data_IF_914539658834
#
_entry.id   IF_914539658834
#
_cell.length_a   1.000
_cell.length_b   1.000
_cell.length_c   1.000
_cell.angle_alpha   90.00
_cell.angle_beta   90.00
_cell.angle_gamma   90.00
#
_symmetry.space_group_name_H-M   'P 1'
#
loop_
_entity.id
_entity.type
_entity.pdbx_description
1 polymer ?
#
# COMPACT_ATOMS: atom_id res chain seq x y z
N UNK A 1 12.77 -2.66 24.69
CA UNK A 1 11.27 -1.78 24.77
C UNK A 1 11.06 -1.41 23.54
N UNK A 2 9.96 -1.67 23.14
CA UNK A 2 9.56 -0.71 22.13
C UNK A 2 7.98 -0.32 21.86
N UNK A 3 8.05 0.78 21.36
CA UNK A 3 6.87 1.30 21.89
C UNK A 3 6.27 2.21 20.54
N UNK A 4 5.43 1.29 19.48
CA UNK A 4 5.29 2.38 18.26
C UNK A 4 4.05 3.09 18.56
N UNK A 5 3.91 4.41 18.09
CA UNK A 5 2.96 5.01 18.02
C UNK A 5 2.41 5.74 16.84
N UNK A 6 1.46 6.61 16.04
CA UNK A 6 1.04 6.81 15.23
C UNK A 6 2.25 8.59 15.02
N UNK A 7 2.42 8.71 14.04
CA UNK A 7 3.42 10.05 14.31
C UNK A 7 2.67 11.28 14.32
N UNK A 8 1.56 11.28 13.87
CA UNK A 8 0.17 12.21 14.01
C UNK A 8 0.05 12.59 15.34
N UNK A 9 0.17 11.91 16.77
CA UNK A 9 0.10 12.14 17.94
C UNK A 9 0.98 13.21 18.27
N UNK A 10 2.42 13.05 17.69
CA UNK A 10 3.46 14.07 18.08
C UNK A 10 3.39 15.58 17.47
N UNK A 11 2.53 15.75 17.42
CA UNK A 11 2.67 17.85 17.42
C UNK A 11 1.45 17.98 16.18
N UNK A 12 0.47 17.57 15.89
CA UNK A 12 -0.82 17.14 15.19
C UNK A 12 -1.73 17.11 16.68
N UNK A 13 -1.96 15.64 17.04
CA UNK A 13 -3.02 15.38 18.05
C UNK A 13 -2.60 16.00 19.27
N UNK A 14 -1.47 16.01 19.80
CA UNK A 14 -0.92 16.28 20.80
C UNK A 14 0.16 17.36 20.35
N UNK A 15 -0.34 18.54 20.82
CA UNK A 15 0.60 19.66 20.55
C UNK A 15 2.09 19.50 21.14
N UNK A 16 2.44 19.29 22.30
CA UNK A 16 3.48 19.36 22.89
C UNK A 16 4.41 18.00 22.78
N UNK A 17 3.79 17.03 22.07
CA UNK A 17 4.76 15.73 21.72
C UNK A 17 5.93 15.84 21.22
N UNK A 18 6.43 16.90 20.44
CA UNK A 18 7.71 16.59 19.84
C UNK A 18 8.42 17.30 20.76
N UNK A 19 8.24 18.36 21.60
CA UNK A 19 8.83 18.84 22.55
C UNK A 19 9.10 17.46 23.67
N UNK A 20 8.14 16.84 24.13
CA UNK A 20 8.04 15.46 24.93
C UNK A 20 9.54 14.56 24.40
N UNK A 21 8.96 14.67 23.28
CA UNK A 21 9.89 13.01 22.63
C UNK A 21 11.68 14.32 22.78
N UNK A 22 11.49 15.36 22.24
CA UNK A 22 13.24 15.62 22.39
C UNK A 22 13.65 15.98 23.83
N UNK A 23 12.66 15.91 24.70
CA UNK A 23 13.12 15.97 25.98
C UNK A 23 13.16 14.95 26.29
N UNK A 24 12.24 13.78 26.59
CA UNK A 24 13.08 12.32 26.74
C UNK A 24 14.23 11.78 26.27
N UNK A 25 14.58 12.15 24.91
CA UNK A 25 15.84 11.64 24.28
C UNK A 25 17.06 12.29 25.06
N UNK A 26 16.53 13.52 25.16
CA UNK A 26 18.10 14.90 25.97
C UNK A 26 18.23 14.31 27.37
N UNK A 27 16.79 13.63 28.08
CA UNK A 27 17.29 13.20 29.21
C UNK A 27 17.80 11.83 29.88
N UNK A 28 17.53 10.64 28.49
CA UNK A 28 18.27 9.63 28.12
C UNK A 28 19.58 9.47 27.97
N UNK A 29 20.09 10.72 27.33
CA UNK A 29 21.44 10.67 26.71
C UNK A 29 22.11 11.68 27.96
N UNK A 30 21.50 12.80 28.95
CA UNK A 30 22.10 13.40 30.16
C UNK A 30 22.53 12.16 30.99
N UNK A 31 21.27 11.17 31.30
CA UNK A 31 21.62 10.55 32.57
C UNK A 31 22.07 9.22 31.79
N UNK A 32 23.42 8.78 33.15
CA UNK A 32 23.79 7.56 33.03
C UNK A 32 23.01 6.47 33.29
N UNK A 33 21.58 6.32 32.14
CA UNK A 33 20.52 5.61 32.81
C UNK A 33 20.68 3.92 31.76
N UNK A 34 20.59 2.96 32.40
CA UNK A 34 20.30 1.95 32.02
C UNK A 34 19.83 1.52 30.45
N UNK A 35 18.93 2.14 30.25
CA UNK A 35 18.05 2.39 28.76
C UNK A 35 18.79 2.79 27.55
N UNK A 36 19.38 2.62 26.69
CA UNK A 36 19.86 3.56 25.15
C UNK A 36 18.86 3.44 24.33
N UNK A 37 18.35 4.73 23.91
CA UNK A 37 17.78 4.07 22.78
C UNK A 37 18.61 3.99 21.90
N UNK A 38 17.79 3.16 20.81
CA UNK A 38 18.48 2.15 19.52
C UNK A 38 17.92 2.25 18.19
N UNK A 39 18.12 2.28 17.08
CA UNK A 39 17.50 1.90 16.09
C UNK A 39 17.34 0.13 15.79
N UNK A 40 15.98 0.48 15.18
CA UNK A 40 15.56 -1.27 15.51
C UNK A 40 16.68 -2.51 14.45
N UNK A 41 17.67 -1.44 13.32
CA UNK A 41 18.70 -2.50 12.71
C UNK A 41 19.70 -2.88 13.85
N UNK A 42 20.10 -1.61 14.29
CA UNK A 42 21.22 -1.67 15.48
C UNK A 42 21.24 -2.52 16.22
N UNK A 43 19.63 -2.91 17.17
CA UNK A 43 19.46 -3.39 17.68
C UNK A 43 19.63 -4.99 17.71
N UNK A 44 19.39 -5.29 16.70
CA UNK A 44 19.18 -6.50 15.71
C UNK A 44 20.81 -6.65 15.23
N UNK A 45 21.50 -6.16 14.76
CA UNK A 45 22.84 -6.29 14.75
C UNK A 45 23.95 -6.63 15.92
N UNK A 46 23.58 -5.83 16.86
CA UNK A 46 24.09 -6.20 18.25
C UNK A 46 23.34 -6.90 19.10
N UNK A 47 22.02 -7.62 18.49
CA UNK A 47 21.47 -8.79 19.28
C UNK A 47 20.58 -9.54 18.80
N UNK A 48 21.41 -10.39 17.66
CA UNK A 48 20.92 -11.46 16.75
C UNK A 48 19.72 -11.93 17.51
N UNK A 49 18.56 -12.67 16.68
CA UNK A 49 17.53 -13.66 17.53
C UNK A 49 18.36 -14.97 17.47
N UNK A 50 17.95 -15.56 18.97
CA UNK A 50 18.33 -16.83 19.12
C UNK A 50 17.35 -17.58 18.95
N UNK A 51 15.80 -17.19 18.68
CA UNK A 51 14.68 -18.24 19.09
C UNK A 51 13.77 -17.50 18.19
N UNK A 52 12.88 -18.61 16.95
CA UNK A 52 11.76 -18.39 16.28
C UNK A 52 10.40 -18.85 17.44
N UNK A 53 9.36 -17.76 16.81
CA UNK A 53 8.13 -18.15 16.99
C UNK A 53 7.49 -18.04 15.79
N UNK A 54 6.14 -18.57 16.17
CA UNK A 54 5.10 -18.93 14.80
C UNK A 54 3.98 -17.92 15.28
N UNK A 55 3.87 -16.51 14.56
CA UNK A 55 3.15 -15.68 14.81
C UNK A 55 1.33 -15.93 14.67
N UNK A 56 0.49 -16.10 15.37
CA UNK A 56 -0.93 -15.92 14.76
C UNK A 56 -1.45 -14.95 13.51
N UNK A 57 -2.84 -15.06 12.96
CA UNK A 57 -2.82 -14.06 12.46
C UNK A 57 -3.62 -12.84 13.00
N UNK A 58 -3.27 -11.63 12.86
CA UNK A 58 -3.68 -10.62 13.84
C UNK A 58 -3.66 -9.44 13.55
N UNK A 59 -3.65 -8.20 14.01
CA UNK A 59 -3.59 -6.69 13.39
C UNK A 59 -3.25 -6.17 14.84
N UNK A 60 -2.43 -5.15 14.82
CA UNK A 60 -2.85 -3.87 15.67
C UNK A 60 -3.93 -2.57 16.20
N UNK A 61 -5.26 -3.03 15.51
CA UNK A 61 -6.23 -2.30 15.13
C UNK A 61 -7.30 -2.74 16.30
N UNK A 62 -8.33 -2.50 16.17
CA UNK A 62 -9.63 -2.72 16.79
C UNK A 62 -9.97 -4.56 17.01
N UNK A 63 -9.68 -5.12 18.44
CA UNK A 63 -10.05 -6.54 18.50
C UNK A 63 -8.42 -7.55 18.44
N UNK A 64 -7.66 -6.73 17.88
CA UNK A 64 -6.64 -7.37 17.22
C UNK A 64 -6.71 -8.34 16.26
N UNK A 65 -7.56 -8.28 15.59
CA UNK A 65 -7.99 -9.12 14.27
C UNK A 65 -7.92 -8.09 13.31
N UNK A 66 -8.76 -9.23 11.81
CA UNK A 66 -9.10 -8.23 10.69
C UNK A 66 -10.34 -7.28 10.47
N UNK A 67 -11.07 -7.06 11.48
CA UNK A 67 -12.40 -6.99 11.40
C UNK A 67 -12.37 -5.23 10.80
N UNK A 68 -11.51 -4.38 11.17
CA UNK A 68 -11.56 -2.90 10.73
C UNK A 68 -11.81 -3.15 9.74
N UNK A 69 -11.08 -4.02 8.65
CA UNK A 69 -10.95 -3.58 7.60
C UNK A 69 -11.84 -4.65 6.53
N UNK A 70 -12.03 -5.85 7.18
CA UNK A 70 -13.11 -6.87 6.72
C UNK A 70 -13.92 -7.35 7.23
N UNK A 71 -15.01 -6.50 7.20
CA UNK A 71 -16.53 -6.77 8.21
C UNK A 71 -17.61 -6.14 6.72
N UNK A 72 -18.80 -6.55 7.25
CA UNK A 72 -20.19 -6.41 6.72
C UNK A 72 -20.27 -4.91 6.12
N UNK A 73 -19.48 -4.06 6.51
CA UNK A 73 -19.25 -2.52 6.25
C UNK A 73 -18.69 -2.88 4.67
N UNK A 74 -17.52 -3.35 4.52
CA UNK A 74 -16.54 -2.94 3.86
C UNK A 74 -16.28 -4.39 3.00
N UNK A 75 -17.02 -5.18 2.74
CA UNK A 75 -16.81 -6.73 2.11
C UNK A 75 -17.14 -6.00 0.45
N UNK A 76 -18.10 -5.18 0.34
CA UNK A 76 -17.80 -5.17 -1.27
C UNK A 76 -16.85 -4.37 -2.01
N UNK A 77 -15.80 -3.49 -1.22
CA UNK A 77 -14.84 -3.22 -1.48
C UNK A 77 -13.66 -4.49 -1.81
N UNK A 78 -13.36 -5.90 -1.36
CA UNK A 78 -12.96 -6.74 -1.76
C UNK A 78 -13.83 -7.67 -2.74
N UNK A 79 -14.69 -8.24 -2.71
CA UNK A 79 -15.36 -8.69 -3.69
C UNK A 79 -15.21 -7.90 -5.33
N UNK A 80 -14.87 -6.21 -5.44
CA UNK A 80 -14.34 -5.39 -6.37
C UNK A 80 -12.92 -5.70 -6.61
N UNK A 81 -11.89 -5.74 -5.84
CA UNK A 81 -10.91 -5.77 -5.72
C UNK A 81 -9.80 -6.87 -6.31
N UNK A 82 -10.43 -7.98 -5.60
CA UNK A 82 -10.06 -9.52 -5.76
C UNK A 82 -9.79 -10.12 -7.52
N UNK A 83 -11.27 -10.15 -8.05
CA UNK A 83 -11.60 -10.10 -9.48
C UNK A 83 -10.26 -9.05 -10.44
N UNK A 84 -10.29 -7.96 -9.99
CA UNK A 84 -9.54 -6.36 -10.33
C UNK A 84 -7.92 -6.84 -10.37
N UNK A 85 -7.66 -7.27 -9.21
CA UNK A 85 -6.46 -7.93 -8.93
C UNK A 85 -5.93 -8.84 -10.00
N UNK A 86 -6.06 -9.93 -10.20
CA UNK A 86 -6.31 -10.94 -10.47
C UNK A 86 -6.25 -10.72 -12.25
N UNK A 87 -7.09 -10.12 -12.52
CA UNK A 87 -7.37 -9.41 -14.48
C UNK A 87 -5.67 -8.45 -14.34
N UNK A 88 -5.70 -7.68 -13.82
CA UNK A 88 -3.88 -6.61 -13.65
C UNK A 88 -2.75 -8.15 -13.49
N UNK A 89 -3.12 -8.92 -12.97
CA UNK A 89 -1.52 -9.56 -12.90
C UNK A 89 -1.63 -10.24 -14.42
N UNK A 90 -3.04 -10.84 -14.71
CA UNK A 90 -3.11 -11.39 -15.71
C UNK A 90 -2.29 -10.67 -17.27
N UNK A 91 -2.99 -9.41 -17.27
CA UNK A 91 -2.48 -8.41 -18.34
C UNK A 91 -1.04 -8.03 -18.64
N UNK A 92 -0.52 -7.71 -17.34
CA UNK A 92 0.61 -7.37 -16.98
C UNK A 92 2.05 -8.09 -17.85
N UNK A 93 2.35 -9.35 -17.97
CA UNK A 93 3.27 -9.77 -18.96
C UNK A 93 3.34 -9.56 -20.03
N UNK A 94 2.05 -9.52 -20.63
CA UNK A 94 1.99 -9.40 -22.12
C UNK A 94 2.21 -7.47 -22.42
N UNK A 95 1.45 -6.88 -21.90
CA UNK A 95 1.80 -5.19 -21.70
C UNK A 95 3.36 -4.91 -21.21
N UNK A 96 3.87 -5.82 -20.36
CA UNK A 96 4.98 -4.87 -20.37
C UNK A 96 6.13 -5.06 -21.47
N UNK A 97 5.93 -6.58 -22.09
CA UNK A 97 6.48 -6.39 -23.29
C UNK A 97 6.41 -5.56 -24.07
N UNK A 98 4.93 -5.23 -24.69
CA UNK A 98 4.51 -3.99 -25.71
C UNK A 98 4.38 -2.82 -24.82
N UNK A 99 5.51 -2.12 -26.06
CA UNK A 99 6.42 -0.50 -25.63
C UNK A 99 5.04 0.49 -25.84
N UNK A 100 3.54 0.13 -26.80
CA UNK A 100 2.82 0.59 -26.86
C UNK A 100 1.95 0.65 -25.99
N UNK A 101 1.80 -0.19 -24.80
CA UNK A 101 0.89 -0.61 -23.63
C UNK A 101 1.68 0.19 -21.91
N UNK A 102 2.88 0.25 -22.13
CA UNK A 102 3.65 0.71 -21.10
C UNK A 102 2.95 1.75 -20.31
N UNK A 103 3.11 3.07 -20.73
CA UNK A 103 2.30 4.26 -20.65
C UNK A 103 0.94 3.90 -19.41
N UNK A 104 -0.04 2.37 -20.17
CA UNK A 104 -1.47 2.29 -19.70
C UNK A 104 -1.15 1.13 -18.68
N UNK A 105 -0.29 0.16 -18.83
CA UNK A 105 0.28 -0.52 -18.16
C UNK A 105 0.55 0.03 -16.51
N UNK A 106 1.41 1.09 -16.74
CA UNK A 106 2.02 2.19 -15.65
C UNK A 106 1.10 2.47 -14.84
N UNK A 107 -0.03 3.32 -15.62
CA UNK A 107 -1.44 3.89 -14.57
C UNK A 107 -1.96 2.78 -13.97
N UNK A 108 -2.47 1.61 -14.87
CA UNK A 108 -3.26 1.01 -14.37
C UNK A 108 -2.61 0.30 -13.13
N UNK A 109 -1.13 0.21 -12.49
CA UNK A 109 -0.94 -0.31 -11.34
C UNK A 109 -0.92 0.47 -10.48
N UNK A 110 -0.71 1.97 -10.63
CA UNK A 110 -0.89 2.99 -10.03
C UNK A 110 -2.80 3.10 -9.38
N UNK A 111 -3.45 3.09 -10.33
CA UNK A 111 -4.72 2.83 -9.77
C UNK A 111 -5.24 1.90 -9.26
N UNK A 112 -4.77 0.75 -9.48
CA UNK A 112 -4.27 -0.56 -8.20
C UNK A 112 -4.09 -0.29 -7.28
N UNK A 113 -2.97 0.06 -6.84
CA UNK A 113 -2.44 0.25 -5.51
C UNK A 113 -3.13 1.21 -4.86
N UNK A 114 -3.75 2.29 -5.89
CA UNK A 114 -4.14 3.54 -4.57
C UNK A 114 -5.58 2.69 -4.70
N UNK A 115 -5.98 2.29 -5.41
CA UNK A 115 -7.19 1.20 -4.82
C UNK A 115 -7.34 0.23 -3.71
N UNK A 116 -6.13 -0.51 -3.81
CA UNK A 116 -5.79 -1.27 -2.42
C UNK A 116 -5.05 -0.52 -0.76
N UNK A 117 -4.80 0.36 -1.31
CA UNK A 117 -4.81 1.61 0.51
C UNK A 117 -5.50 0.89 1.25
N UNK A 118 -5.55 0.43 2.70
CA UNK A 118 -6.65 -0.12 3.18
C UNK A 118 -6.85 0.86 4.70
N UNK A 119 -6.90 2.22 3.48
CA UNK A 119 -7.31 3.52 4.62
C UNK A 119 -8.85 3.71 4.25
N UNK A 120 -9.05 3.06 2.58
CA UNK A 120 -10.55 3.10 2.32
C UNK A 120 -11.31 2.50 3.15
N UNK A 121 -10.78 1.22 3.42
CA UNK A 121 -11.82 0.39 4.46
C UNK A 121 -11.61 0.70 6.01
N UNK A 122 -10.63 1.45 6.51
CA UNK A 122 -9.74 2.53 7.47
C UNK A 122 -11.62 3.24 8.00
N UNK A 123 -11.35 4.07 6.71
CA UNK A 123 -11.92 5.30 6.87
C UNK A 123 -13.52 5.40 6.82
N UNK A 124 -14.27 3.96 5.90
CA UNK A 124 -15.04 3.55 6.38
C UNK A 124 -16.20 3.05 7.37
N UNK A 125 -15.27 2.34 7.98
CA UNK A 125 -15.38 1.60 9.52
C UNK A 125 -15.71 2.37 10.23
N UNK A 126 -14.53 3.52 10.35
CA UNK A 126 -14.29 4.37 11.38
C UNK A 126 -15.35 5.24 11.33
N UNK A 127 -16.03 5.29 10.11
CA UNK A 127 -17.04 6.60 9.92
C UNK A 127 -16.74 8.01 9.91
N UNK A 128 -15.43 8.44 10.26
CA UNK A 128 -15.20 9.85 9.62
C UNK A 128 -15.45 10.56 8.54
N UNK A 129 -15.14 9.94 7.49
CA UNK A 129 -15.24 10.21 5.85
C UNK A 129 -15.87 9.36 4.72
N UNK A 130 -16.66 8.29 5.37
CA UNK A 130 -17.25 7.49 4.79
C UNK A 130 -17.82 7.84 3.13
N UNK A 131 -17.83 8.55 2.74
CA UNK A 131 -18.61 9.09 1.62
C UNK A 131 -17.44 9.14 0.71
N UNK A 132 -16.16 10.17 1.05
CA UNK A 132 -14.73 10.23 0.81
C UNK A 132 -14.49 8.81 0.19
N UNK A 133 -13.78 8.12 0.95
CA UNK A 133 -13.31 6.73 0.81
C UNK A 133 -14.11 6.13 -0.04
N UNK A 134 -15.54 5.96 0.11
CA UNK A 134 -16.26 4.80 -0.93
C UNK A 134 -15.87 5.67 -2.41
N UNK A 135 -16.37 6.93 -2.43
CA UNK A 135 -16.37 7.77 -3.75
C UNK A 135 -14.52 7.81 -4.15
N UNK A 136 -13.44 7.42 -3.67
CA UNK A 136 -12.30 7.58 -3.79
C UNK A 136 -11.91 6.28 -4.38
N UNK A 137 -12.07 5.10 -3.74
CA UNK A 137 -11.94 3.41 -3.84
C UNK A 137 -12.96 3.20 -5.15
N UNK A 138 -13.69 3.63 -5.39
CA UNK A 138 -14.91 3.32 -6.47
C UNK A 138 -14.25 3.96 -7.95
N UNK A 139 -13.33 5.46 -7.54
CA UNK A 139 -12.72 6.44 -8.79
C UNK A 139 -11.47 5.62 -9.11
N UNK A 140 -10.56 4.79 -8.26
CA UNK A 140 -9.06 3.78 -8.61
C UNK A 140 -9.94 3.18 -9.25
N UNK A 141 -10.70 2.26 -8.33
CA UNK A 141 -11.06 0.70 -9.23
C UNK A 141 -11.59 0.83 -10.53
N UNK A 142 -12.42 1.78 -10.90
CA UNK A 142 -12.94 2.18 -12.06
C UNK A 142 -11.90 2.29 -13.24
N UNK A 143 -10.44 3.23 -12.83
CA UNK A 143 -9.66 4.10 -13.78
C UNK A 143 -8.98 2.98 -13.57
N UNK A 144 -8.65 1.92 -12.63
CA UNK A 144 -8.08 0.56 -13.10
C UNK A 144 -8.32 -0.30 -13.77
N UNK A 145 -9.79 -0.42 -13.93
CA UNK A 145 -10.82 -1.73 -14.82
C UNK A 145 -10.39 -1.15 -16.09
N UNK A 146 -10.90 0.23 -16.09
CA UNK A 146 -10.63 0.96 -17.64
C UNK A 146 -9.24 0.41 -18.78
N UNK A 147 -8.48 0.69 -17.60
CA UNK A 147 -6.91 0.40 -18.60
C UNK A 147 -6.27 -0.88 -18.45
N UNK A 148 -6.81 -1.56 -17.30
CA UNK A 148 -6.99 -3.30 -17.45
C UNK A 148 -7.62 -3.83 -18.86
N UNK A 149 -8.84 -3.50 -18.87
CA UNK A 149 -9.40 -3.98 -20.15
C UNK A 149 -8.37 -3.62 -21.74
N UNK A 150 -8.53 -2.20 -21.65
CA UNK A 150 -7.65 -1.97 -22.51
C UNK A 150 -6.20 -2.58 -22.95
N UNK A 151 -5.70 -3.27 -22.12
CA UNK A 151 -4.30 -3.83 -21.73
C UNK A 151 -4.76 -5.58 -22.45
N UNK A 152 -5.78 -6.20 -21.72
CA UNK A 152 -6.34 -6.96 -22.29
C UNK A 152 -6.60 -7.04 -23.76
N UNK A 153 -7.60 -6.38 -24.06
CA UNK A 153 -7.76 -5.87 -25.96
C UNK A 153 -6.68 -5.78 -26.93
N UNK A 154 -5.62 -5.27 -26.19
CA UNK A 154 -4.27 -5.20 -26.64
C UNK A 154 -4.32 -4.03 -28.23
N UNK A 155 -5.70 -3.56 -28.41
CA UNK A 155 -5.33 -3.32 -29.98
C UNK A 155 -5.28 -2.08 -29.81
N UNK A 156 -5.00 -1.73 -31.13
CA UNK A 156 -4.37 -0.14 -30.94
C UNK A 156 -4.94 1.07 -30.76
N UNK A 157 -6.38 1.30 -31.31
CA UNK A 157 -7.30 2.32 -31.23
C UNK A 157 -7.83 2.27 -29.66
N UNK A 158 -7.86 0.99 -28.38
CA UNK A 158 -7.70 0.61 -27.14
C UNK A 158 -7.03 1.28 -26.55
N UNK A 159 -5.41 0.92 -27.03
CA UNK A 159 -4.51 1.56 -26.11
C UNK A 159 -4.01 2.96 -26.29
N UNK A 160 -4.76 3.84 -27.69
CA UNK A 160 -4.75 5.46 -27.91
C UNK A 160 -5.29 5.82 -27.30
N UNK A 161 -6.85 5.32 -27.17
CA UNK A 161 -7.63 5.85 -26.37
C UNK A 161 -7.22 5.66 -24.54
N UNK A 162 -6.80 4.72 -23.95
CA UNK A 162 -6.16 3.91 -22.81
C UNK A 162 -4.70 4.88 -22.37
N UNK A 163 -4.27 5.40 -23.46
CA UNK A 163 -3.45 5.82 -23.18
C UNK A 163 -3.77 7.46 -22.89
N UNK A 164 -4.54 8.23 -23.65
CA UNK A 164 -5.40 9.63 -23.30
C UNK A 164 -5.81 9.81 -21.67
N UNK A 165 -6.39 8.95 -21.48
CA UNK A 165 -6.91 8.42 -20.44
C UNK A 165 -5.93 8.16 -19.14
N UNK A 166 -4.96 7.58 -19.18
CA UNK A 166 -3.42 7.61 -18.17
C UNK A 166 -3.33 8.60 -17.94
N UNK A 167 -2.67 9.87 -19.33
CA UNK A 167 -2.38 10.85 -19.14
C UNK A 167 -3.09 11.90 -18.29
N UNK A 168 -4.54 11.95 -18.02
CA UNK A 168 -5.51 12.66 -17.64
C UNK A 168 -5.35 12.03 -16.31
N UNK A 169 -5.18 10.74 -15.49
CA UNK A 169 -4.98 10.27 -14.17
C UNK A 169 -4.07 10.89 -13.83
N UNK A 170 -2.90 11.09 -14.84
CA UNK A 170 -1.39 10.93 -14.00
C UNK A 170 -1.15 12.44 -13.80
N UNK A 171 -2.09 13.41 -14.19
CA UNK A 171 -2.20 14.61 -13.43
C UNK A 171 -2.73 14.75 -11.83
N UNK A 172 -3.35 13.71 -11.96
CA UNK A 172 -3.53 13.81 -9.88
C UNK A 172 -2.50 12.15 -9.34
N UNK A 173 -2.65 11.30 -10.05
CA UNK A 173 -2.26 9.99 -9.21
C UNK A 173 -0.55 9.58 -9.88
N UNK A 174 -0.06 10.02 -9.87
CA UNK A 174 1.60 10.04 -10.95
C UNK A 174 2.77 9.96 -9.51
N UNK A 175 1.78 9.15 -8.89
CA UNK A 175 2.66 8.37 -7.60
C UNK A 175 3.78 7.36 -8.48
N UNK A 176 5.05 6.75 -7.59
CA UNK A 176 5.85 5.67 -7.83
C UNK A 176 6.39 5.62 -9.57
N UNK A 177 7.36 6.55 -9.55
CA UNK A 177 7.54 6.73 -11.10
C UNK A 177 8.58 5.97 -11.40
N UNK A 178 9.08 4.36 -10.86
CA UNK A 178 9.82 3.29 -11.03
C UNK A 178 9.03 1.93 -11.01
N UNK A 179 7.60 2.29 -11.28
CA UNK A 179 6.34 1.28 -11.19
C UNK A 179 6.78 -0.02 -12.30
N UNK A 180 7.33 0.75 -13.61
CA UNK A 180 7.43 -0.39 -14.68
C UNK A 180 8.69 -1.48 -13.96
N UNK A 181 9.90 -0.56 -13.61
CA UNK A 181 10.81 -1.43 -13.38
C UNK A 181 10.39 -2.68 -11.87
N UNK A 182 9.53 -1.75 -10.70
CA UNK A 182 8.94 -2.68 -9.89
C UNK A 182 8.20 -3.66 -10.09
N UNK A 183 7.39 -3.69 -11.23
CA UNK A 183 6.41 -4.46 -11.69
C UNK A 183 7.48 -5.62 -12.43
N UNK A 184 8.27 -5.42 -13.55
CA UNK A 184 9.72 -6.06 -14.74
C UNK A 184 10.30 -7.22 -12.86
N UNK A 185 10.56 -7.00 -12.03
CA UNK A 185 10.60 -7.41 -10.46
C UNK A 185 10.17 -8.11 -9.97
N UNK A 186 8.70 -8.20 -9.76
CA UNK A 186 7.65 -9.43 -9.33
C UNK A 186 7.84 -9.92 -10.69
N UNK A 187 6.81 -9.94 -11.51
CA UNK A 187 7.03 -10.67 -12.88
C UNK A 187 8.33 -11.81 -12.69
N UNK A 188 9.13 -10.94 -12.79
CA UNK A 188 10.51 -12.44 -12.48
C UNK A 188 10.81 -13.16 -11.40
N UNK A 189 10.67 -12.45 -10.07
CA UNK A 189 10.51 -13.41 -8.66
C UNK A 189 9.29 -14.38 -9.00
N UNK A 190 8.30 -14.03 -9.28
CA UNK A 190 7.07 -15.26 -9.39
C UNK A 190 7.45 -16.49 -10.13
N UNK A 191 8.66 -16.44 -11.02
CA UNK A 191 9.34 -18.26 -11.55
C UNK A 191 9.34 -19.00 -10.39
N UNK A 192 10.02 -18.20 -8.87
CA UNK A 192 10.88 -19.08 -8.08
C UNK A 192 9.70 -19.76 -7.13
N UNK A 193 8.63 -20.02 -7.00
CA UNK A 193 7.73 -20.17 -5.75
C UNK A 193 7.07 -21.11 -6.00
N UNK A 194 6.86 -21.60 -7.26
CA UNK A 194 6.24 -23.10 -7.65
C UNK A 194 7.87 -23.63 -8.64
N UNK A 195 7.76 -24.44 -7.51
CA UNK A 195 8.77 -25.96 -7.30
C UNK A 195 9.51 -25.69 -6.17
N UNK A 196 8.88 -26.50 -4.87
CA UNK A 196 9.27 -27.27 -3.42
C UNK A 196 8.06 -27.93 -2.99
#
# INVERSE_FOLDING_TARGET
MVAPFDTELFGHWWFEGPDFLAAVYRELARRRVAVRPATGSRHLDDHPSRNALRLPAGSWGANGDFSMWLGPQTAWTWERLWPLEERFWDAAPAALMNPAAREVLAQAARELLLAQSSDWQFIISTGAAADYATRRFQEHCSAAEELVAALIAGGESELTAARARAGDLARRDDLFPDILPALSVALGGSRSYVLG
#
